data_IF_177356436926
#
_entry.id   IF_177356436926
#
_cell.length_a   1.000
_cell.length_b   1.000
_cell.length_c   1.000
_cell.angle_alpha   90.00
_cell.angle_beta   90.00
_cell.angle_gamma   90.00
#
_symmetry.space_group_name_H-M   'P 1'
#
loop_
_entity.id
_entity.type
_entity.pdbx_description
1 polymer ?
#
# COMPACT_ATOMS: atom_id res chain seq x y z
N UNK A 1 -16.70 4.43 -3.73
CA UNK A 1 -15.47 3.57 -4.28
C UNK A 1 -14.21 4.09 -3.67
N UNK A 2 -13.77 5.41 -3.05
CA UNK A 2 -12.50 5.44 -2.55
C UNK A 2 -12.31 4.43 -1.46
N UNK A 3 -13.40 4.29 -0.41
CA UNK A 3 -13.13 3.32 0.47
C UNK A 3 -12.51 1.58 0.30
N UNK A 4 -13.21 1.74 -0.94
CA UNK A 4 -13.17 0.24 -1.57
C UNK A 4 -11.12 0.39 -1.82
N UNK A 5 -10.81 1.43 -2.69
CA UNK A 5 -9.60 1.88 -3.19
C UNK A 5 -8.45 1.81 -2.35
N UNK A 6 -8.71 2.44 -1.07
CA UNK A 6 -8.25 2.53 0.32
C UNK A 6 -8.04 1.19 0.63
N UNK A 7 -9.16 0.37 0.86
CA UNK A 7 -9.09 -1.09 1.64
C UNK A 7 -8.29 -2.01 0.87
N UNK A 8 -8.35 -2.05 -0.39
CA UNK A 8 -7.52 -2.67 -1.48
C UNK A 8 -5.97 -2.64 -1.38
N UNK A 9 -5.27 -1.02 -1.32
CA UNK A 9 -4.54 -0.65 -1.38
C UNK A 9 -3.59 -1.44 0.14
N UNK A 10 -4.10 -1.31 1.40
CA UNK A 10 -3.99 -1.83 2.41
C UNK A 10 -3.89 -3.36 2.49
N UNK A 11 -4.62 -4.07 1.88
CA UNK A 11 -4.64 -5.36 1.94
C UNK A 11 -3.83 -5.97 1.15
N UNK A 12 -3.07 -5.01 0.03
CA UNK A 12 -1.99 -5.54 -0.77
C UNK A 12 -0.74 -5.31 0.19
N UNK A 13 -0.68 -4.53 0.67
CA UNK A 13 0.72 -4.15 1.37
C UNK A 13 0.75 -5.14 2.81
N UNK A 14 -0.73 -5.85 3.14
CA UNK A 14 -0.46 -6.18 4.92
C UNK A 14 -1.10 -7.34 4.49
N UNK A 15 -1.42 -8.01 3.66
CA UNK A 15 -2.06 -9.55 3.45
C UNK A 15 -2.11 -10.11 3.14
N UNK A 16 -1.35 -9.67 1.23
CA UNK A 16 -0.95 -10.69 0.47
C UNK A 16 0.40 -11.29 0.29
N UNK A 17 1.10 -10.65 1.63
CA UNK A 17 2.50 -11.35 1.79
C UNK A 17 3.71 -11.02 0.88
N UNK A 18 3.16 -10.04 0.15
CA UNK A 18 4.33 -9.10 -0.62
C UNK A 18 4.94 -8.58 -0.11
N UNK A 19 6.65 -8.27 -0.18
CA UNK A 19 7.53 -6.38 0.55
C UNK A 19 6.54 -5.79 -0.65
N UNK A 20 7.59 -4.65 0.55
CA UNK A 20 7.02 -3.38 0.14
C UNK A 20 6.86 -3.40 -1.81
N UNK A 21 8.01 -3.93 -2.18
CA UNK A 21 8.81 -3.04 -3.40
C UNK A 21 7.59 -3.87 -4.47
N UNK A 22 7.25 -5.00 -4.14
CA UNK A 22 6.38 -6.11 -4.95
C UNK A 22 4.80 -5.15 -4.86
N UNK A 23 4.50 -4.85 -3.24
CA UNK A 23 3.44 -4.57 -2.92
C UNK A 23 2.94 -3.24 -3.92
N UNK A 24 4.15 -2.19 -4.40
CA UNK A 24 3.60 -0.84 -4.56
C UNK A 24 3.50 -1.04 -6.01
N UNK A 25 3.89 -1.93 -6.80
CA UNK A 25 3.83 -2.31 -8.41
C UNK A 25 2.23 -2.91 -8.43
N UNK A 26 2.12 -3.45 -7.50
CA UNK A 26 0.33 -4.35 -8.11
C UNK A 26 -0.14 -3.31 -7.35
N UNK A 27 -0.13 -2.57 -6.56
CA UNK A 27 -0.98 -1.05 -6.07
C UNK A 27 -0.83 0.07 -7.45
N UNK A 28 0.03 -0.05 -7.84
CA UNK A 28 0.30 0.99 -9.35
C UNK A 28 -0.28 0.35 -10.61
N UNK A 29 -0.41 -1.19 -10.16
CA UNK A 29 -0.86 -1.95 -11.87
C UNK A 29 -2.46 -2.15 -11.94
N UNK A 30 -2.72 -2.63 -10.56
CA UNK A 30 -4.80 -3.16 -10.38
C UNK A 30 -4.98 -1.75 -10.11
N UNK A 31 -4.84 -1.43 -9.34
CA UNK A 31 -5.47 0.39 -8.53
C UNK A 31 -5.32 1.41 -9.36
N UNK A 32 -6.28 1.66 -10.13
CA UNK A 32 -6.50 3.20 -11.16
C UNK A 32 -5.52 4.41 -10.13
N UNK A 33 -5.12 5.47 -10.86
CA UNK A 33 -4.91 6.67 -10.33
C UNK A 33 -5.96 7.64 -9.50
N UNK A 34 -5.67 7.62 -8.22
CA UNK A 34 -6.15 8.67 -7.19
C UNK A 34 -5.50 9.62 -6.38
N UNK A 35 -5.92 10.48 -5.81
CA UNK A 35 -5.58 11.00 -4.63
C UNK A 35 -5.04 10.23 -3.43
N UNK A 36 -6.05 9.20 -3.46
CA UNK A 36 -5.82 8.49 -2.28
C UNK A 36 -4.60 7.13 -2.31
N UNK A 37 -4.10 6.88 -3.48
CA UNK A 37 -3.31 6.13 -3.46
C UNK A 37 -1.82 6.46 -3.80
N UNK A 38 -1.55 7.81 -4.40
CA UNK A 38 -0.80 8.98 -4.24
C UNK A 38 -0.60 9.14 -2.74
N UNK A 39 -1.25 9.91 -2.23
CA UNK A 39 -0.95 9.75 -0.86
C UNK A 39 -0.65 8.67 -0.03
N UNK A 40 -1.15 7.72 -0.55
CA UNK A 40 -0.62 6.54 0.83
C UNK A 40 0.81 5.96 0.14
N UNK A 41 1.17 5.81 -1.23
CA UNK A 41 2.42 5.29 -1.69
C UNK A 41 3.36 6.82 -1.24
N UNK A 42 2.75 7.53 -1.28
CA UNK A 42 4.20 9.02 -1.00
C UNK A 42 4.53 8.59 0.26
N UNK A 43 3.86 8.71 1.13
CA UNK A 43 3.48 8.57 2.91
C UNK A 43 4.30 7.11 3.31
N UNK A 44 4.16 6.11 2.50
CA UNK A 44 6.03 4.94 2.55
C UNK A 44 6.44 5.09 1.91
N UNK A 45 7.02 5.72 0.56
CA UNK A 45 8.14 5.81 -0.14
C UNK A 45 8.91 6.90 1.00
N UNK A 46 8.46 8.02 1.69
CA UNK A 46 9.37 8.73 2.30
C UNK A 46 9.41 8.46 3.67
N UNK A 47 8.77 7.75 4.47
CA UNK A 47 9.32 7.42 5.21
C UNK A 47 10.38 6.25 5.70
N UNK A 48 11.24 7.02 6.15
CA UNK A 48 12.48 7.11 6.97
C UNK A 48 12.72 5.62 7.42
N UNK A 49 11.75 5.41 8.34
CA UNK A 49 11.68 3.88 9.20
C UNK A 49 11.01 2.81 9.01
N UNK A 50 10.30 2.99 7.21
CA UNK A 50 9.50 2.04 6.73
C UNK A 50 7.97 2.24 7.53
N UNK A 51 7.13 1.44 7.21
CA UNK A 51 5.88 1.21 8.01
C UNK A 51 5.75 -0.40 8.85
N UNK A 52 4.87 0.05 9.73
CA UNK A 52 4.76 -0.53 11.08
C UNK A 52 3.87 -2.24 10.37
N UNK A 53 4.90 -3.12 10.55
CA UNK A 53 4.21 -4.40 9.87
C UNK A 53 3.77 -4.79 11.59
N UNK A 54 2.64 -5.17 12.11
CA UNK A 54 1.80 -6.09 12.84
C UNK A 54 3.65 -6.83 12.78
N UNK A 55 3.73 -7.55 14.54
CA UNK A 55 4.69 -8.98 14.47
C UNK A 55 4.01 -10.17 14.21
N UNK A 56 4.25 -10.54 13.33
CA UNK A 56 3.98 -12.49 12.84
C UNK A 56 4.30 -12.71 14.12
N UNK A 57 4.17 -12.97 15.63
CA UNK A 57 4.32 -13.97 15.99
C UNK A 57 2.46 -14.43 15.85
#
# INVERSE_FOLDING_TARGET
EQIFRINDIYRTLYQRGLNNSEAFKVIEEEIPDSYERQLILDFIRTSERGIVRGTMD
#
